data_IF_590002365265
#
_entry.id   IF_590002365265
#
_cell.length_a   1.000
_cell.length_b   1.000
_cell.length_c   1.000
_cell.angle_alpha   90.00
_cell.angle_beta   90.00
_cell.angle_gamma   90.00
#
_symmetry.space_group_name_H-M   'P 1'
#
loop_
_entity.id
_entity.type
_entity.pdbx_description
1 polymer ?
#
# COMPACT_ATOMS: atom_id res chain seq x y z
N UNK A 1 -6.14 1.80 -14.69
CA UNK A 1 -7.17 0.72 -14.57
C UNK A 1 -5.76 -0.45 -13.53
N UNK A 2 -6.34 -1.26 -12.22
CA UNK A 2 -6.00 -2.12 -11.87
C UNK A 2 -6.28 -3.18 -12.32
N UNK A 3 -5.16 -4.14 -12.71
CA UNK A 3 -5.38 -5.20 -13.30
C UNK A 3 -5.97 -6.67 -12.24
N UNK A 4 -7.28 -6.99 -13.33
CA UNK A 4 -7.91 -8.09 -12.51
C UNK A 4 -7.27 -9.17 -11.24
N UNK A 5 -6.17 -8.94 -11.99
CA UNK A 5 -5.01 -10.34 -11.07
C UNK A 5 -4.75 -9.48 -9.56
N UNK A 6 -4.18 -8.01 -9.76
CA UNK A 6 -3.94 -7.04 -8.42
C UNK A 6 -4.51 -7.13 -7.31
N UNK A 7 -6.47 -7.16 -8.03
CA UNK A 7 -7.12 -7.23 -7.24
C UNK A 7 -7.33 -8.47 -6.34
N UNK A 8 -7.28 -9.73 -7.47
CA UNK A 8 -7.14 -10.57 -6.64
C UNK A 8 -6.27 -10.89 -5.14
N UNK A 9 -4.76 -10.61 -5.51
CA UNK A 9 -3.88 -11.05 -4.42
C UNK A 9 -4.19 -9.85 -3.51
N UNK A 10 -4.89 -8.50 -3.56
CA UNK A 10 -5.00 -7.44 -2.73
C UNK A 10 -6.21 -7.69 -2.19
N UNK A 11 -6.97 -8.53 -2.06
CA UNK A 11 -8.58 -9.09 -2.49
C UNK A 11 -8.77 -8.91 -0.84
N UNK A 12 -7.14 -9.63 0.01
CA UNK A 12 -7.57 -9.72 1.71
C UNK A 12 -7.17 -8.60 2.69
N UNK A 13 -8.14 -7.69 3.34
CA UNK A 13 -7.79 -6.28 3.89
C UNK A 13 -6.87 -6.56 4.42
N UNK A 14 -5.86 -8.03 4.93
CA UNK A 14 -4.78 -7.97 5.73
C UNK A 14 -3.59 -7.98 4.74
N UNK A 15 -3.63 -8.31 3.15
CA UNK A 15 -2.43 -7.70 2.88
C UNK A 15 -1.99 -6.30 2.78
N UNK A 16 -3.67 -5.67 1.89
CA UNK A 16 -3.15 -3.99 1.95
C UNK A 16 -2.58 -3.64 3.34
N UNK A 17 -2.95 -3.92 4.62
CA UNK A 17 -2.92 -3.28 5.74
C UNK A 17 -0.90 -3.61 5.94
N UNK A 18 -0.94 -5.02 5.48
CA UNK A 18 0.71 -5.78 5.46
C UNK A 18 1.66 -4.28 4.76
N UNK A 19 1.25 -4.07 3.39
CA UNK A 19 2.49 -3.60 2.54
C UNK A 19 2.16 -2.28 2.93
N UNK A 20 1.36 -1.57 3.29
CA UNK A 20 1.24 0.18 3.73
C UNK A 20 2.20 0.00 5.32
N UNK A 21 1.84 -0.76 6.14
CA UNK A 21 2.71 -0.98 7.59
C UNK A 21 4.13 -1.20 6.55
N UNK A 22 4.30 -2.03 6.04
CA UNK A 22 5.38 -2.50 5.71
C UNK A 22 6.39 -1.02 5.50
N UNK A 23 5.94 -0.48 4.50
CA UNK A 23 6.11 0.71 3.64
C UNK A 23 6.40 1.89 4.51
N UNK A 24 5.84 2.33 5.60
CA UNK A 24 5.59 2.86 6.80
C UNK A 24 6.88 2.77 7.91
N UNK A 25 6.80 1.48 8.24
CA UNK A 25 7.82 0.67 8.86
C UNK A 25 9.59 1.12 8.47
N UNK A 26 9.76 0.89 6.90
CA UNK A 26 10.85 0.87 6.02
C UNK A 26 11.20 2.56 6.15
N UNK A 27 9.95 3.31 5.89
CA UNK A 27 10.46 4.73 5.84
C UNK A 27 11.27 5.23 7.09
N UNK A 28 10.50 5.31 8.17
CA UNK A 28 11.01 5.34 9.28
C UNK A 28 12.37 5.07 9.78
N UNK A 29 12.59 3.83 8.98
CA UNK A 29 14.19 2.42 9.34
C UNK A 29 14.84 3.47 8.59
N UNK A 30 14.66 3.97 6.98
CA UNK A 30 15.36 4.83 6.35
C UNK A 30 16.00 6.04 6.81
N UNK A 31 15.06 6.94 7.60
CA UNK A 31 15.13 7.98 8.18
C UNK A 31 15.99 7.90 9.54
N UNK A 32 15.67 6.88 10.17
CA UNK A 32 16.54 7.15 11.52
C UNK A 32 17.45 6.13 11.91
N UNK A 33 17.50 5.06 11.40
CA UNK A 33 18.31 3.85 11.13
C UNK A 33 19.73 3.96 10.31
N UNK A 34 19.50 4.09 8.76
CA UNK A 34 20.08 4.44 7.67
C UNK A 34 20.42 5.75 7.30
N UNK A 35 20.13 7.41 8.09
CA UNK A 35 20.26 8.25 7.59
C UNK A 35 20.33 9.01 6.37
N UNK A 36 19.20 7.82 5.13
CA UNK A 36 19.19 8.70 3.64
C UNK A 36 17.77 9.12 3.75
N UNK A 37 17.47 10.34 3.61
CA UNK A 37 16.11 11.08 4.07
C UNK A 37 15.42 11.25 2.77
N UNK A 38 16.06 10.67 1.34
CA UNK A 38 15.49 10.62 0.07
C UNK A 38 14.71 9.05 -0.19
N UNK A 39 15.61 8.32 0.53
CA UNK A 39 14.95 7.13 0.12
C UNK A 39 13.95 6.64 0.99
N UNK A 40 13.64 7.47 2.19
CA UNK A 40 13.17 7.17 3.23
C UNK A 40 11.79 8.43 2.82
N UNK A 41 11.82 8.88 2.02
CA UNK A 41 11.09 9.78 1.69
C UNK A 41 10.00 9.41 0.34
N UNK A 42 10.92 8.92 -0.54
CA UNK A 42 10.16 8.01 -1.56
C UNK A 42 9.30 6.32 -1.36
N UNK A 43 10.02 5.82 -0.37
CA UNK A 43 9.44 4.93 0.70
C UNK A 43 8.08 5.59 1.17
N UNK A 44 7.89 6.32 1.74
CA UNK A 44 6.81 7.27 2.21
C UNK A 44 5.64 7.65 1.12
N UNK A 45 6.19 8.45 0.43
CA UNK A 45 5.26 8.60 -1.19
C UNK A 45 4.38 7.68 -1.30
N UNK A 46 5.72 6.58 -1.22
CA UNK A 46 4.74 5.03 -2.05
C UNK A 46 3.92 4.47 -0.68
N UNK A 47 4.49 4.40 0.59
CA UNK A 47 3.29 4.04 1.01
C UNK A 47 2.09 4.65 1.65
N UNK A 48 2.13 6.11 1.46
CA UNK A 48 1.06 6.81 1.29
C UNK A 48 -0.18 6.69 0.31
N UNK A 49 0.52 6.49 -1.01
CA UNK A 49 -0.03 5.82 -2.31
C UNK A 49 -0.75 4.65 -1.98
N UNK A 50 0.33 3.62 -1.60
CA UNK A 50 -0.71 2.68 -1.22
C UNK A 50 -1.97 2.17 -0.08
N UNK A 51 -1.68 3.10 1.07
CA UNK A 51 -2.44 3.79 2.03
C UNK A 51 -4.11 3.89 1.16
N UNK A 52 -3.69 5.15 0.52
CA UNK A 52 -4.56 6.06 -0.29
C UNK A 52 -5.43 5.25 -1.45
N UNK A 53 -4.67 3.96 -2.04
CA UNK A 53 -5.28 3.01 -3.24
C UNK A 53 -5.66 2.05 -2.69
N UNK A 54 -5.16 1.51 -2.11
CA UNK A 54 -5.60 0.08 -1.17
C UNK A 54 -6.47 0.29 -0.03
N UNK A 55 -6.39 1.21 0.69
CA UNK A 55 -7.38 1.13 1.63
C UNK A 55 -8.25 2.52 1.38
N UNK A 56 -8.59 3.44 0.96
CA UNK A 56 -9.87 4.36 0.49
C UNK A 56 -10.21 4.11 -0.16
N UNK A 57 -9.83 4.06 -2.13
CA UNK A 57 -9.78 3.60 -3.03
C UNK A 57 -10.68 2.10 -2.94
N UNK A 58 -10.21 1.44 -2.72
CA UNK A 58 -10.25 -0.04 -2.96
C UNK A 58 -11.80 -0.16 -3.76
N UNK A 59 -12.11 -0.69 -4.86
CA UNK A 59 -13.01 -0.75 -5.45
C UNK A 59 -14.11 -2.01 -4.64
N UNK A 60 -15.45 -1.81 -4.65
CA UNK A 60 -16.26 -2.25 -3.91
C UNK A 60 -16.37 -3.52 -4.88
N UNK A 61 -16.49 -4.92 -4.85
CA UNK A 61 -16.60 -5.55 -5.43
C UNK A 61 -17.58 -5.82 -6.55
N UNK A 62 -17.47 -5.47 -7.89
CA UNK A 62 -18.71 -5.72 -8.56
C UNK A 62 -19.83 -6.44 -7.95
N UNK A 63 -21.08 -6.52 -8.13
CA UNK A 63 -22.15 -6.74 -7.43
C UNK A 63 -22.22 -8.02 -8.26
N UNK A 64 -22.32 -9.11 -7.44
CA UNK A 64 -22.54 -10.33 -8.18
C UNK A 64 -24.36 -10.73 -8.80
N UNK A 65 -23.90 -10.27 -9.84
CA UNK A 65 -25.13 -10.38 -10.85
C UNK A 65 -25.98 -12.01 -10.25
N UNK A 66 -26.94 -12.29 -9.21
CA UNK A 66 -27.13 -13.44 -8.76
C UNK A 66 -29.14 -13.17 -9.53
#
# INVERSE_FOLDING_TARGET
>A
MIRDHELEWFRPVSRRYGVTIFLFVWTCWEWFGVGSPFWGTLAGAMGIYAYYRLILNFPPEPPSEG
#
